data_IF_747394732555
#
_entry.id   IF_747394732555
#
_cell.length_a   1.000
_cell.length_b   1.000
_cell.length_c   1.000
_cell.angle_alpha   90.00
_cell.angle_beta   90.00
_cell.angle_gamma   90.00
#
_symmetry.space_group_name_H-M   'P 1'
#
loop_
_entity.id
_entity.type
_entity.pdbx_description
1 polymer ?
#
# COMPACT_ATOMS: atom_id res chain seq x y z
N UNK A 1 -11.20 -19.99 4.20
CA UNK A 1 -10.94 -19.30 5.56
C UNK A 1 -12.57 -19.82 6.11
N UNK A 2 -13.58 -20.02 6.11
CA UNK A 2 -14.63 -20.87 7.15
C UNK A 2 -14.16 -21.90 7.68
N UNK A 3 -13.76 -23.08 7.16
CA UNK A 3 -12.49 -24.37 7.66
C UNK A 3 -11.71 -24.20 8.78
N UNK A 4 -11.01 -23.02 8.53
CA UNK A 4 -9.88 -22.57 9.06
C UNK A 4 -10.39 -22.04 10.64
N UNK A 5 -11.42 -21.00 10.54
CA UNK A 5 -12.11 -20.48 11.52
C UNK A 5 -13.09 -21.37 12.36
N UNK A 6 -13.47 -22.58 11.60
CA UNK A 6 -14.31 -23.66 12.30
C UNK A 6 -13.07 -24.35 13.27
N UNK A 7 -11.82 -24.59 12.44
CA UNK A 7 -10.76 -25.51 13.22
C UNK A 7 -10.12 -24.64 14.51
N UNK A 8 -9.77 -23.28 13.91
CA UNK A 8 -9.04 -22.66 14.91
C UNK A 8 -9.32 -21.69 15.56
N UNK A 9 -10.21 -20.94 15.72
CA UNK A 9 -11.20 -19.96 15.71
C UNK A 9 -10.65 -18.84 14.89
N UNK A 10 -11.28 -17.46 15.45
CA UNK A 10 -11.04 -16.21 14.81
C UNK A 10 -10.07 -15.81 15.88
N UNK A 11 -8.91 -15.34 14.38
CA UNK A 11 -7.53 -15.16 15.16
C UNK A 11 -7.46 -13.51 14.52
N UNK A 12 -7.56 -12.20 15.27
CA UNK A 12 -7.42 -10.75 15.02
C UNK A 12 -6.38 -10.68 13.65
N UNK A 13 -6.42 -9.94 12.69
CA UNK A 13 -5.61 -9.67 11.27
C UNK A 13 -5.27 -10.78 10.64
N UNK A 14 -5.83 -12.30 11.45
CA UNK A 14 -4.83 -13.45 9.93
C UNK A 14 -6.58 -13.98 9.48
N UNK A 15 -7.49 -13.82 10.62
CA UNK A 15 -8.75 -15.18 10.10
C UNK A 15 -10.04 -14.28 10.49
N UNK A 16 -10.29 -13.32 10.83
CA UNK A 16 -10.89 -12.27 11.29
C UNK A 16 -12.07 -11.94 9.60
N UNK A 17 -11.19 -12.09 8.28
CA UNK A 17 -11.85 -11.78 6.98
C UNK A 17 -12.29 -12.95 6.19
N UNK A 18 -13.05 -12.59 5.30
CA UNK A 18 -13.34 -14.04 4.37
C UNK A 18 -12.05 -14.76 3.58
N UNK A 19 -10.87 -14.05 3.62
CA UNK A 19 -10.00 -14.56 2.76
C UNK A 19 -8.54 -14.18 3.64
N UNK A 20 -7.70 -14.98 3.21
CA UNK A 20 -6.80 -15.37 3.03
C UNK A 20 -5.73 -14.11 2.49
N UNK A 21 -4.44 -13.39 3.56
CA UNK A 21 -3.66 -12.57 2.61
C UNK A 21 -2.23 -13.44 1.89
N UNK A 22 -2.02 -13.41 0.28
CA UNK A 22 -0.76 -13.86 0.10
C UNK A 22 0.61 -13.28 0.89
N UNK A 23 1.43 -14.68 0.87
CA UNK A 23 2.86 -14.35 1.22
C UNK A 23 2.57 -13.88 2.95
N UNK A 24 4.04 -13.81 3.11
CA UNK A 24 4.26 -13.35 4.42
C UNK A 24 4.39 -11.97 4.07
N UNK A 25 3.50 -11.05 4.76
CA UNK A 25 3.36 -9.65 4.51
C UNK A 25 2.55 -9.30 5.71
N UNK A 26 2.66 -7.84 5.93
CA UNK A 26 1.76 -7.42 6.99
C UNK A 26 0.83 -7.17 6.32
N UNK A 27 -0.48 -7.61 7.18
CA UNK A 27 -1.72 -7.25 5.92
C UNK A 27 -1.66 -5.73 5.85
N UNK A 28 -2.60 -5.66 4.46
CA UNK A 28 -2.93 -4.31 3.40
C UNK A 28 -3.19 -3.46 4.36
N UNK A 29 -4.52 -3.89 5.22
CA UNK A 29 -5.16 -2.59 6.25
C UNK A 29 -4.27 -2.03 7.45
N UNK A 30 -3.34 -2.96 7.88
CA UNK A 30 -3.20 -2.36 8.83
C UNK A 30 -2.13 -1.25 8.58
N UNK A 31 -2.58 0.18 9.41
CA UNK A 31 -2.51 1.65 9.49
C UNK A 31 -0.79 1.78 10.20
N UNK A 32 0.62 1.50 8.98
CA UNK A 32 1.61 1.65 9.28
C UNK A 32 2.52 2.29 9.03
N UNK A 33 3.32 3.31 9.32
CA UNK A 33 4.26 3.76 8.10
C UNK A 33 5.11 2.84 7.18
N UNK A 34 5.56 3.24 6.03
CA UNK A 34 6.60 2.74 5.50
C UNK A 34 7.87 1.77 5.84
N UNK A 35 8.41 2.40 6.78
CA UNK A 35 9.76 1.87 7.12
C UNK A 35 9.67 0.76 8.74
N UNK A 36 8.06 0.98 9.34
CA UNK A 36 8.04 0.01 10.21
C UNK A 36 7.48 -1.39 9.51
N UNK A 37 7.04 -1.42 8.23
CA UNK A 37 6.45 -2.16 7.60
C UNK A 37 7.94 -3.14 7.01
N UNK A 38 8.49 -2.55 6.95
CA UNK A 38 10.14 -2.92 5.73
C UNK A 38 10.87 -3.75 7.10
N UNK A 39 10.77 -2.50 8.17
CA UNK A 39 11.12 -3.42 9.82
C UNK A 39 11.04 -5.08 9.57
N UNK A 40 9.63 -5.12 9.68
CA UNK A 40 9.16 -6.41 10.37
C UNK A 40 9.32 -7.08 9.62
N UNK A 41 8.98 -6.76 7.91
CA UNK A 41 8.83 -7.64 6.64
C UNK A 41 10.47 -8.26 6.60
N UNK A 42 11.16 -7.35 6.29
CA UNK A 42 12.99 -8.13 6.81
C UNK A 42 13.05 -9.02 7.51
N UNK A 43 12.54 -8.73 8.50
CA UNK A 43 12.92 -10.04 9.69
C UNK A 43 12.51 -11.54 9.28
N UNK A 44 11.19 -11.59 8.08
CA UNK A 44 10.75 -12.65 7.65
C UNK A 44 11.12 -12.70 6.40
N UNK A 45 11.92 -12.37 5.20
CA UNK A 45 12.78 -12.79 4.32
C UNK A 45 13.49 -14.04 4.30
N UNK A 46 14.21 -14.07 5.01
CA UNK A 46 15.52 -15.33 5.45
C UNK A 46 14.44 -16.27 5.57
N UNK A 47 13.30 -16.27 5.96
CA UNK A 47 12.50 -17.30 6.16
C UNK A 47 12.04 -18.64 4.90
N UNK A 48 11.93 -17.36 3.72
CA UNK A 48 11.85 -18.01 2.44
C UNK A 48 12.23 -18.36 1.15
N UNK A 49 12.51 -19.45 1.09
CA UNK A 49 12.93 -19.90 0.42
C UNK A 49 13.39 -20.11 -1.03
N UNK A 50 12.03 -19.56 -1.44
CA UNK A 50 11.40 -19.01 -2.89
C UNK A 50 11.78 -17.63 -3.24
N UNK A 51 11.89 -16.96 -2.10
CA UNK A 51 11.98 -15.29 -2.33
C UNK A 51 10.84 -14.87 -1.53
N UNK A 52 10.82 -13.55 -1.26
CA UNK A 52 9.81 -12.66 -1.10
C UNK A 52 9.75 -11.50 -1.35
N UNK A 53 8.69 -10.74 -1.68
CA UNK A 53 8.46 -9.07 -2.38
C UNK A 53 8.32 -8.48 -1.39
N UNK A 54 8.68 -7.44 -0.66
CA UNK A 54 8.03 -6.02 -0.21
C UNK A 54 7.46 -4.83 -0.83
N UNK A 55 5.75 -4.76 -0.27
CA UNK A 55 5.15 -4.20 -1.03
C UNK A 55 5.05 -3.17 -0.36
N UNK A 56 5.27 -1.77 -0.81
CA UNK A 56 5.14 -0.14 0.01
C UNK A 56 3.97 0.34 -0.72
N UNK A 57 2.38 0.27 -0.10
CA UNK A 57 1.18 1.22 -0.91
C UNK A 57 1.77 2.50 -0.66
N UNK A 58 1.75 3.53 -1.74
CA UNK A 58 1.51 4.72 -1.86
C UNK A 58 0.73 5.79 -2.45
N UNK A 59 0.08 6.98 -2.61
CA UNK A 59 -0.68 7.46 -2.67
C UNK A 59 0.02 8.23 -4.42
N UNK A 60 -0.46 8.67 -5.17
CA UNK A 60 0.37 9.74 -6.20
C UNK A 60 0.68 11.01 -6.16
N UNK A 61 0.81 11.40 -5.01
CA UNK A 61 1.25 12.57 -4.31
C UNK A 61 2.79 12.28 -4.17
N UNK A 62 3.40 10.93 -4.13
CA UNK A 62 4.38 10.49 -3.85
C UNK A 62 5.64 10.89 -5.08
N UNK A 63 4.33 10.68 -6.34
CA UNK A 63 5.42 10.88 -7.47
C UNK A 63 6.06 12.54 -8.02
N UNK A 64 5.99 13.36 -7.36
CA UNK A 64 6.79 14.84 -6.75
C UNK A 64 7.42 14.96 -6.44
N UNK A 65 7.81 13.42 -5.29
CA UNK A 65 8.95 13.87 -4.49
C UNK A 65 10.08 12.77 -4.30
N UNK A 66 10.86 12.71 -5.24
CA UNK A 66 11.97 11.62 -5.83
C UNK A 66 12.48 11.44 -4.53
N UNK A 67 13.24 12.41 -3.65
CA UNK A 67 14.04 12.24 -2.72
C UNK A 67 13.51 11.27 -1.69
N UNK A 68 12.31 11.37 -1.03
CA UNK A 68 10.65 10.55 -0.08
C UNK A 68 11.25 9.27 -0.97
N UNK A 69 11.05 8.85 -2.31
CA UNK A 69 11.20 7.99 -3.08
C UNK A 69 12.37 7.05 -2.97
N UNK A 70 13.70 7.67 -3.42
CA UNK A 70 14.88 7.62 -3.17
C UNK A 70 14.68 6.84 -1.65
N UNK A 71 14.62 7.50 -0.59
CA UNK A 71 14.94 7.20 0.83
C UNK A 71 14.22 5.75 1.40
N UNK A 72 12.77 5.35 0.81
CA UNK A 72 12.12 4.46 1.00
C UNK A 72 13.36 3.56 0.73
N UNK A 73 13.28 3.79 -0.67
CA UNK A 73 14.57 2.18 -1.78
C UNK A 73 15.70 2.09 -0.65
N UNK A 74 16.29 2.77 -0.60
CA UNK A 74 17.54 2.88 0.50
C UNK A 74 17.45 2.13 1.38
N UNK A 75 16.32 2.93 2.28
CA UNK A 75 16.31 1.96 3.46
C UNK A 75 15.91 0.44 3.59
N UNK A 76 14.87 0.27 2.01
CA UNK A 76 14.95 -1.47 2.19
C UNK A 76 15.80 -2.45 1.83
N UNK A 77 16.60 -1.32 0.68
CA UNK A 77 17.78 -2.23 0.59
C UNK A 77 18.76 -1.92 1.86
N UNK A 78 19.53 -1.25 2.79
CA UNK A 78 20.01 -1.37 4.00
C UNK A 78 19.15 -2.41 5.10
N UNK A 79 17.77 -3.05 4.95
CA UNK A 79 17.39 -3.80 6.01
C UNK A 79 17.54 -5.08 4.77
N UNK A 80 18.15 -5.48 3.60
CA UNK A 80 18.72 -6.61 3.09
C UNK A 80 16.78 -7.33 2.36
N UNK A 81 16.21 -6.68 2.40
CA UNK A 81 15.26 -6.85 1.58
C UNK A 81 14.93 -7.13 -0.17
N UNK A 82 15.07 -8.41 -0.43
CA UNK A 82 15.63 -8.96 -1.43
C UNK A 82 15.02 -8.77 -3.02
N UNK A 83 13.32 -8.57 -2.44
CA UNK A 83 12.91 -7.68 -3.89
C UNK A 83 11.82 -6.83 -2.87
N UNK A 84 11.95 -5.54 -3.24
CA UNK A 84 10.83 -4.53 -3.33
C UNK A 84 10.40 -4.00 -4.50
N UNK A 85 8.91 -3.29 -3.79
CA UNK A 85 8.20 -2.75 -5.12
C UNK A 85 7.20 -2.11 -4.29
N UNK A 86 7.52 -0.73 -4.59
CA UNK A 86 6.32 0.45 -4.90
C UNK A 86 5.23 0.23 -5.67
N UNK A 87 4.26 0.30 -4.48
CA UNK A 87 2.48 0.11 -5.22
C UNK A 87 1.60 1.52 -5.90
N UNK A 88 2.12 2.28 -6.49
CA UNK A 88 1.24 3.63 -6.74
C UNK A 88 -0.18 3.36 -7.76
N UNK A 89 -1.27 3.47 -6.97
CA UNK A 89 -2.43 3.70 -8.11
C UNK A 89 -2.22 4.29 -9.35
N UNK A 90 -2.49 3.57 -10.41
CA UNK A 90 -2.69 4.26 -11.43
C UNK A 90 -3.80 4.06 -12.70
N UNK A 91 -5.09 4.71 -12.88
CA UNK A 91 -5.58 4.51 -13.57
C UNK A 91 -5.96 5.44 -14.56
N UNK A 92 -6.46 4.71 -15.54
CA UNK A 92 -6.75 5.14 -16.83
C UNK A 92 -8.08 5.62 -17.45
N UNK A 93 -8.59 6.94 -17.88
CA UNK A 93 -10.02 7.56 -17.96
C UNK A 93 -9.98 7.13 -19.17
N UNK A 94 -10.81 6.21 -20.27
CA UNK A 94 -10.43 5.89 -21.78
C UNK A 94 -11.46 6.53 -22.23
N UNK A 95 -11.57 7.93 -21.74
CA UNK A 95 -12.72 8.93 -22.22
C UNK A 95 -11.29 9.91 -22.60
N UNK A 96 -10.46 10.76 -21.99
CA UNK A 96 -9.73 11.61 -22.25
C UNK A 96 -8.47 11.40 -21.84
N UNK A 97 -8.04 10.09 -21.41
CA UNK A 97 -6.51 9.50 -21.80
C UNK A 97 -5.87 10.26 -19.94
N UNK A 98 -6.70 10.35 -19.22
CA UNK A 98 -6.05 11.37 -18.28
C UNK A 98 -5.49 9.36 -17.22
N UNK A 99 -4.56 10.07 -16.50
CA UNK A 99 -4.05 8.94 -15.70
C UNK A 99 -3.90 9.57 -14.56
N UNK A 100 -4.03 8.92 -14.03
CA UNK A 100 -3.40 9.20 -12.28
C UNK A 100 -4.93 8.35 -10.98
N UNK A 101 -4.75 8.50 -9.85
CA UNK A 101 -5.73 8.15 -8.61
C UNK A 101 -6.89 8.44 -9.30
N UNK A 102 -8.18 7.77 -9.33
CA UNK A 102 -9.47 7.91 -10.07
C UNK A 102 -10.43 7.52 -9.19
N UNK A 103 -11.09 8.07 -8.39
CA UNK A 103 -12.63 7.19 -7.07
C UNK A 103 -13.44 7.22 -8.21
N UNK A 104 -14.38 8.10 -8.59
CA UNK A 104 -15.93 7.72 -9.01
C UNK A 104 -15.79 7.60 -10.77
N UNK A 105 -15.76 9.14 -10.78
CA UNK A 105 -15.31 9.91 -12.10
C UNK A 105 -14.19 10.55 -12.44
N UNK A 106 -13.60 10.71 -13.48
CA UNK A 106 -12.41 11.36 -13.71
C UNK A 106 -12.75 12.66 -13.92
N UNK A 107 -11.72 13.69 -12.92
CA UNK A 107 -11.68 14.63 -12.88
C UNK A 107 -11.33 16.00 -13.93
N UNK A 108 -10.77 15.68 -15.03
CA UNK A 108 -11.07 16.06 -16.27
C UNK A 108 -12.28 16.14 -16.85
N UNK A 109 -12.49 15.03 -17.09
CA UNK A 109 -13.66 14.86 -18.05
C UNK A 109 -15.34 14.54 -17.63
N UNK A 110 -15.35 14.28 -16.68
CA UNK A 110 -16.32 13.98 -15.81
C UNK A 110 -16.68 12.52 -16.27
N UNK A 111 -15.95 11.22 -16.80
CA UNK A 111 -16.42 10.30 -17.41
C UNK A 111 -16.12 9.41 -16.78
N UNK A 112 -17.08 8.19 -16.64
CA UNK A 112 -17.03 7.27 -16.23
C UNK A 112 -16.28 5.80 -16.32
N UNK A 113 -15.85 5.77 -17.47
CA UNK A 113 -15.37 4.78 -18.22
C UNK A 113 -13.75 4.76 -17.75
N UNK A 114 -13.54 4.38 -16.79
CA UNK A 114 -12.46 3.82 -15.70
C UNK A 114 -11.75 2.24 -16.04
N UNK A 115 -10.40 2.64 -16.34
CA UNK A 115 -9.48 1.49 -16.27
C UNK A 115 -8.74 1.23 -15.18
N UNK A 116 -8.74 0.30 -14.08
CA UNK A 116 -8.09 0.82 -12.77
C UNK A 116 -7.02 -0.23 -12.86
N UNK A 117 -5.77 0.19 -12.93
CA UNK A 117 -4.87 -1.01 -12.96
C UNK A 117 -4.52 -1.09 -11.19
N UNK A 118 -4.60 -1.66 -10.94
CA UNK A 118 -4.16 -2.40 -9.48
C UNK A 118 -3.33 -3.91 -9.49
N UNK A 119 -2.60 -3.53 -8.15
CA UNK A 119 -2.05 -4.55 -7.99
C UNK A 119 -2.47 -4.97 -6.62
N UNK A 120 -2.11 -6.30 -6.35
CA UNK A 120 -2.37 -7.27 -4.82
C UNK A 120 -1.10 -8.40 -4.98
N UNK A 121 -0.13 -7.81 -4.19
CA UNK A 121 0.61 -9.08 -3.92
C UNK A 121 1.58 -9.22 -5.25
N UNK A 122 1.66 -10.31 -5.84
CA UNK A 122 1.87 -10.69 -7.05
C UNK A 122 1.14 -10.48 -8.53
N UNK A 123 -0.25 -10.24 -7.97
CA UNK A 123 -1.31 -9.81 -9.19
C UNK A 123 -1.49 -8.45 -10.00
N UNK A 124 -1.36 -8.16 -10.72
CA UNK A 124 -1.31 -7.02 -11.86
C UNK A 124 -2.19 -7.15 -12.72
N UNK A 125 -3.33 -6.42 -12.64
CA UNK A 125 -4.65 -6.28 -13.69
C UNK A 125 -4.94 -4.75 -14.20
N UNK A 126 -5.62 -4.73 -15.23
CA UNK A 126 -6.15 -3.30 -15.64
C UNK A 126 -7.29 -3.29 -15.39
N UNK A 127 -8.24 -4.02 -15.12
CA UNK A 127 -9.34 -4.29 -14.27
C UNK A 127 -9.87 -5.44 -12.86
N UNK A 128 -9.26 -4.86 -11.63
CA UNK A 128 -9.47 -5.65 -10.81
C UNK A 128 -10.37 -6.26 -10.06
N UNK A 129 -11.77 -5.58 -10.84
CA UNK A 129 -13.66 -6.05 -10.04
C UNK A 129 -13.41 -7.09 -10.98
N UNK A 130 -13.45 -7.44 -12.17
CA UNK A 130 -13.86 -8.43 -13.22
C UNK A 130 -12.76 -9.53 -13.28
N UNK A 131 -11.36 -9.03 -13.03
CA UNK A 131 -10.49 -9.93 -13.24
C UNK A 131 -9.93 -10.71 -11.98
N UNK A 132 -10.09 -9.63 -10.50
CA UNK A 132 -9.89 -10.42 -9.48
C UNK A 132 -10.99 -11.77 -8.81
N UNK A 133 -10.96 -12.36 -7.77
CA UNK A 133 -11.43 -13.37 -6.73
C UNK A 133 -12.40 -12.15 -5.87
N UNK A 134 -13.14 -12.57 -4.94
CA UNK A 134 -13.75 -11.95 -4.26
C UNK A 134 -12.60 -11.71 -3.18
N UNK A 135 -11.97 -12.45 -2.87
CA UNK A 135 -11.05 -11.81 -1.67
C UNK A 135 -9.83 -11.13 -1.84
N UNK A 136 -9.53 -10.69 -3.19
CA UNK A 136 -8.63 -10.42 -4.00
C UNK A 136 -9.12 -8.49 -4.34
N UNK A 137 -10.28 -9.01 -4.62
CA UNK A 137 -11.05 -7.60 -4.57
C UNK A 137 -11.41 -6.72 -3.07
N UNK A 138 -10.91 -7.34 -1.91
CA UNK A 138 -11.97 -6.98 -0.90
C UNK A 138 -10.08 -6.46 -0.03
N UNK A 139 -9.43 -7.49 -0.61
CA UNK A 139 -7.83 -6.90 -0.14
C UNK A 139 -7.46 -5.79 -0.74
N UNK A 140 -7.72 -5.20 -2.30
CA UNK A 140 -7.56 -4.38 -2.96
C UNK A 140 -8.26 -3.16 -2.14
N UNK A 141 -9.35 -3.04 -1.85
CA UNK A 141 -10.44 -2.40 -1.42
C UNK A 141 -10.08 -1.86 0.05
N UNK A 142 -9.53 -2.92 0.92
CA UNK A 142 -8.89 -2.68 2.26
C UNK A 142 -7.50 -1.61 2.08
N UNK A 143 -6.93 -1.85 1.49
CA UNK A 143 -5.72 -1.33 1.72
C UNK A 143 -5.02 0.65 2.18
N UNK A 144 -4.28 0.27 3.04
CA UNK A 144 -4.23 1.35 3.40
C UNK A 144 -3.19 1.98 2.74
N UNK A 145 -2.58 3.15 2.60
CA UNK A 145 -1.83 4.11 1.98
C UNK A 145 -0.60 4.45 3.35
N UNK A 146 0.73 3.94 3.12
CA UNK A 146 1.42 3.82 4.04
C UNK A 146 2.43 5.47 4.20
N UNK A 147 2.10 6.20 2.83
CA UNK A 147 2.05 7.62 3.11
C UNK A 147 1.76 8.74 3.73
N UNK A 148 -0.09 8.28 3.81
CA UNK A 148 -0.66 8.85 4.80
C UNK A 148 0.03 9.12 6.11
N UNK A 149 0.48 8.39 6.77
CA UNK A 149 1.22 8.74 8.07
C UNK A 149 2.81 9.31 7.83
N UNK A 150 3.10 9.50 6.57
CA UNK A 150 4.46 10.42 6.54
C UNK A 150 4.16 11.81 6.66
N UNK A 151 2.91 11.98 6.12
CA UNK A 151 2.22 13.63 6.19
C UNK A 151 1.91 14.24 6.82
N UNK A 152 1.63 13.25 7.78
CA UNK A 152 1.15 14.02 9.38
C UNK A 152 2.45 14.14 10.47
N UNK A 153 3.60 13.95 9.86
CA UNK A 153 4.49 14.27 10.78
C UNK A 153 5.65 15.02 10.68
N UNK A 154 4.93 15.84 9.35
CA UNK A 154 5.45 17.19 8.89
C UNK A 154 4.67 18.01 9.69
N UNK A 155 3.46 17.85 9.69
CA UNK A 155 2.27 18.72 10.33
C UNK A 155 2.58 19.08 11.82
N UNK A 156 3.06 18.07 12.67
CA UNK A 156 3.67 17.99 13.93
C UNK A 156 4.88 18.75 13.87
N UNK A 157 5.53 18.65 13.22
CA UNK A 157 7.10 19.07 13.39
C UNK A 157 6.91 20.85 12.85
N UNK A 158 6.09 20.97 12.20
CA UNK A 158 6.11 22.46 11.81
C UNK A 158 5.22 23.41 13.33
N UNK A 159 4.68 22.59 13.66
CA UNK A 159 3.95 23.36 14.82
C UNK A 159 4.45 23.72 16.25
N UNK A 160 6.02 22.67 16.24
CA UNK A 160 6.67 22.85 17.48
C UNK A 160 8.06 23.38 16.87
N UNK A 161 8.32 24.14 15.93
CA UNK A 161 9.22 25.05 15.43
C UNK A 161 8.53 26.47 15.79
N UNK A 162 7.32 26.93 15.73
CA UNK A 162 7.11 28.18 15.71
C UNK A 162 6.56 28.32 17.16
N UNK A 163 6.55 27.46 17.93
CA UNK A 163 6.78 27.93 19.68
C UNK A 163 8.46 28.04 19.86
N UNK A 164 9.09 28.03 19.01
CA UNK A 164 10.83 28.37 19.62
C UNK A 164 11.29 29.52 19.40
N UNK A 165 10.44 30.46 18.75
CA UNK A 165 10.86 31.54 18.34
C UNK A 165 10.27 32.67 19.32
N UNK A 166 9.15 32.30 20.13
CA UNK A 166 8.45 33.29 20.43
C UNK A 166 8.75 33.40 22.59
N UNK A 167 9.84 33.04 22.53
CA UNK A 167 10.62 33.06 23.98
C UNK A 167 12.43 33.31 24.12
N UNK A 168 13.21 34.72 23.06
CA UNK A 168 13.94 35.07 23.08
C UNK A 168 13.44 36.60 23.64
#
# INVERSE_FOLDING_TARGET
>A
MKKFQEQYGIIPNISDKDFFTNSIHVPVWVKIDPFTKIDIESQLTGYSSAGCITYVELDTSILHNIDALETIVKYAMDKDIPYFALNIPNDLCLNCGYTGEINNKCPICDGEKIQRLRRVTGYLTGDYKTAFNLGKQQETEMRFKHSTLLTNFEEDNNDNQDNYCKSV
#
